data_IF_695545087425
#
_entry.id   IF_695545087425
#
_cell.length_a   1.000
_cell.length_b   1.000
_cell.length_c   1.000
_cell.angle_alpha   90.00
_cell.angle_beta   90.00
_cell.angle_gamma   90.00
#
_symmetry.space_group_name_H-M   'P 1'
#
loop_
_entity.id
_entity.type
_entity.pdbx_description
1 polymer ?
#
# COMPACT_ATOMS: atom_id res chain seq x y z
N UNK A 1 -17.86 -46.87 -26.97
CA UNK A 1 -16.72 -47.09 -27.18
C UNK A 1 -16.02 -45.80 -26.82
N UNK A 2 -15.72 -46.22 -25.14
CA UNK A 2 -14.37 -44.96 -25.00
C UNK A 2 -14.82 -43.76 -24.80
N UNK A 3 -15.15 -44.00 -22.98
CA UNK A 3 -15.09 -42.38 -21.99
C UNK A 3 -13.51 -42.28 -22.73
N UNK A 4 -13.44 -40.81 -21.99
CA UNK A 4 -11.83 -40.50 -21.06
C UNK A 4 -11.96 -39.36 -20.00
N UNK A 5 -12.99 -39.68 -19.19
CA UNK A 5 -11.97 -39.85 -18.19
C UNK A 5 -10.91 -38.59 -18.10
N UNK A 6 -10.82 -37.34 -17.51
CA UNK A 6 -9.84 -36.82 -16.77
C UNK A 6 -10.21 -35.22 -15.96
N UNK A 7 -10.37 -35.90 -14.63
CA UNK A 7 -10.64 -34.92 -13.35
C UNK A 7 -9.73 -33.57 -13.05
N UNK A 8 -9.40 -32.35 -13.35
CA UNK A 8 -8.50 -31.74 -12.43
C UNK A 8 -9.88 -30.83 -11.37
N UNK A 9 -10.03 -31.49 -10.34
CA UNK A 9 -10.20 -31.19 -9.28
C UNK A 9 -9.55 -30.42 -8.33
N UNK A 10 -9.14 -29.61 -8.39
CA UNK A 10 -8.72 -27.85 -7.67
C UNK A 10 -8.53 -28.58 -6.19
N UNK A 11 -8.39 -29.50 -5.35
CA UNK A 11 -7.74 -29.44 -3.86
C UNK A 11 -6.94 -28.63 -3.40
N UNK A 12 -7.45 -27.37 -2.81
CA UNK A 12 -6.67 -26.10 -1.68
C UNK A 12 -7.70 -26.23 -0.37
N UNK A 13 -7.16 -27.43 0.19
CA UNK A 13 -7.47 -27.09 1.19
C UNK A 13 -6.27 -28.23 2.07
N UNK A 14 -5.91 -27.46 3.50
CA UNK A 14 -5.06 -28.64 4.26
C UNK A 14 -3.41 -28.38 4.39
N UNK A 15 -3.12 -26.85 4.80
CA UNK A 15 -1.86 -26.90 5.58
C UNK A 15 -2.28 -26.99 7.27
N UNK A 16 -1.21 -27.91 7.41
CA UNK A 16 -1.50 -28.61 8.68
C UNK A 16 -1.17 -27.90 10.37
N UNK A 17 -1.72 -27.80 11.07
CA UNK A 17 -2.00 -27.54 12.57
C UNK A 17 -1.25 -29.25 13.87
N UNK A 18 -0.44 -28.94 13.77
CA UNK A 18 0.65 -30.09 14.30
C UNK A 18 1.62 -30.24 14.49
N UNK A 19 2.03 -29.10 15.38
CA UNK A 19 3.74 -29.11 16.36
C UNK A 19 3.05 -28.10 17.45
N UNK A 20 2.44 -28.57 19.01
CA UNK A 20 2.95 -28.23 20.21
C UNK A 20 2.48 -29.22 21.28
N UNK A 21 3.45 -29.61 21.93
CA UNK A 21 3.71 -31.24 22.60
C UNK A 21 4.83 -30.91 23.41
N UNK A 22 4.73 -30.08 24.47
CA UNK A 22 6.10 -30.28 25.75
C UNK A 22 5.80 -31.12 26.62
N UNK A 23 6.81 -31.66 27.29
CA UNK A 23 6.64 -33.25 28.36
C UNK A 23 6.74 -31.87 29.64
N UNK A 24 5.26 -32.36 30.36
CA UNK A 24 5.42 -31.74 31.90
C UNK A 24 6.36 -32.72 32.39
N UNK A 25 7.29 -32.04 33.44
CA UNK A 25 8.27 -32.35 34.45
C UNK A 25 7.72 -32.08 35.95
N UNK A 26 7.08 -33.39 36.29
CA UNK A 26 7.27 -33.43 37.89
C UNK A 26 7.99 -34.47 37.90
N UNK A 27 8.80 -34.32 39.01
CA UNK A 27 9.22 -34.87 39.76
C UNK A 27 9.69 -34.71 41.41
N UNK A 28 8.77 -35.41 42.25
CA UNK A 28 9.02 -35.44 44.07
C UNK A 28 10.11 -36.00 44.11
N UNK A 29 10.54 -35.68 44.90
CA UNK A 29 10.91 -36.03 46.42
C UNK A 29 12.08 -37.40 46.46
N UNK A 30 12.98 -36.99 47.01
CA UNK A 30 13.64 -38.14 47.81
C UNK A 30 14.30 -37.99 49.12
N UNK A 31 13.61 -37.46 50.36
CA UNK A 31 14.12 -37.58 51.81
C UNK A 31 14.74 -38.45 51.78
N UNK A 32 16.28 -38.47 52.54
CA UNK A 32 16.77 -39.87 53.71
C UNK A 32 17.68 -39.24 54.69
N UNK A 33 17.22 -38.83 55.85
CA UNK A 33 18.08 -39.10 56.58
C UNK A 33 17.29 -40.11 58.28
N UNK A 34 17.87 -40.38 58.72
CA UNK A 34 19.26 -40.03 59.78
C UNK A 34 20.35 -41.55 60.12
N UNK A 35 21.67 -41.13 60.44
CA UNK A 35 21.84 -42.33 61.71
C UNK A 35 22.90 -41.50 62.37
N UNK A 36 22.64 -41.93 64.11
CA UNK A 36 22.85 -41.00 65.24
C UNK A 36 24.05 -41.77 65.93
N UNK A 37 25.13 -41.18 66.01
CA UNK A 37 26.00 -42.02 67.35
C UNK A 37 26.44 -40.91 68.14
N UNK A 38 26.65 -40.87 69.06
CA UNK A 38 27.01 -39.50 70.13
C UNK A 38 28.34 -40.52 71.12
N UNK A 39 29.10 -39.58 71.65
CA UNK A 39 30.12 -38.62 71.77
C UNK A 39 31.39 -39.65 72.50
N UNK A 40 32.65 -38.86 72.18
CA UNK A 40 33.19 -39.31 73.53
C UNK A 40 34.35 -37.66 73.90
N UNK A 41 34.10 -36.94 75.38
CA UNK A 41 34.71 -36.48 76.23
C UNK A 41 36.10 -35.52 75.78
N UNK A 42 35.66 -34.19 75.68
CA UNK A 42 36.17 -32.91 76.31
C UNK A 42 37.67 -32.94 76.77
N UNK A 43 38.25 -32.07 76.51
CA UNK A 43 38.95 -30.69 77.55
C UNK A 43 39.26 -29.53 76.81
N UNK A 44 38.80 -28.36 77.30
CA UNK A 44 39.49 -27.34 77.17
C UNK A 44 38.40 -25.75 77.05
N UNK A 45 38.77 -25.06 77.79
CA UNK A 45 37.50 -23.34 77.59
C UNK A 45 36.32 -23.55 77.97
N UNK A 46 35.78 -24.12 79.32
CA UNK A 46 34.76 -23.28 79.37
C UNK A 46 34.81 -22.25 80.29
N UNK A 47 34.46 -20.92 78.88
CA UNK A 47 34.51 -19.54 79.05
C UNK A 47 32.66 -19.63 79.66
N UNK A 48 32.91 -19.44 81.16
CA UNK A 48 31.56 -18.82 81.91
C UNK A 48 31.06 -17.16 81.28
N UNK A 49 30.41 -17.38 80.24
CA UNK A 49 29.37 -15.66 80.28
C UNK A 49 29.15 -15.45 81.17
N UNK A 50 28.61 -14.66 82.38
CA UNK A 50 28.17 -13.91 83.07
C UNK A 50 26.74 -13.50 82.44
N UNK A 51 25.47 -13.41 82.97
CA UNK A 51 24.35 -13.06 82.22
C UNK A 51 24.62 -11.30 82.03
N UNK A 52 24.63 -10.81 80.69
CA UNK A 52 24.85 -9.38 79.88
C UNK A 52 25.83 -8.61 80.15
N UNK A 53 26.16 -9.00 78.30
CA UNK A 53 26.55 -7.77 77.61
C UNK A 53 26.27 -8.89 75.97
N UNK A 54 25.74 -8.46 75.56
CA UNK A 54 25.44 -8.52 73.76
C UNK A 54 26.79 -7.64 73.18
N UNK A 55 27.69 -8.68 72.68
CA UNK A 55 28.49 -7.92 71.90
C UNK A 55 28.08 -8.01 70.49
N UNK A 56 26.91 -6.52 70.25
CA UNK A 56 26.60 -6.34 68.93
C UNK A 56 28.11 -5.33 68.05
N UNK A 57 28.35 -6.52 67.30
CA UNK A 57 29.73 -6.04 66.12
C UNK A 57 29.15 -4.87 65.17
N UNK A 58 30.05 -3.95 65.43
CA UNK A 58 29.78 -2.65 64.25
C UNK A 58 30.27 -3.57 63.06
N UNK A 59 29.28 -3.68 61.75
CA UNK A 59 29.48 -3.46 60.72
C UNK A 59 30.89 -2.37 60.49
N UNK A 60 31.61 -2.47 59.74
CA UNK A 60 33.05 -1.35 59.73
C UNK A 60 32.64 -0.59 58.52
N UNK A 61 31.63 -0.77 57.46
CA UNK A 61 31.10 -0.08 56.34
C UNK A 61 29.95 0.14 55.88
N UNK A 62 29.37 0.99 55.54
CA UNK A 62 28.21 1.41 54.69
C UNK A 62 28.47 0.99 53.62
N UNK A 63 27.69 -0.57 53.25
CA UNK A 63 27.52 -0.72 52.01
C UNK A 63 25.87 -0.23 51.16
N UNK A 64 26.18 1.08 50.74
CA UNK A 64 25.19 1.43 50.09
C UNK A 64 25.16 0.55 48.89
N UNK A 65 24.64 -0.14 48.82
CA UNK A 65 24.11 -0.69 47.20
C UNK A 65 23.26 0.67 46.58
N UNK A 66 24.27 1.05 45.60
CA UNK A 66 23.38 1.91 44.60
C UNK A 66 22.69 1.25 44.04
N UNK A 67 21.45 1.49 43.41
CA UNK A 67 20.80 0.48 42.16
C UNK A 67 21.22 1.30 41.00
N UNK A 68 22.00 0.09 40.14
CA UNK A 68 22.59 0.01 38.81
C UNK A 68 21.06 0.23 38.07
N UNK A 69 20.97 1.50 37.80
CA UNK A 69 19.66 1.53 36.49
C UNK A 69 19.56 0.14 35.34
N UNK A 70 18.88 -0.70 35.80
CA UNK A 70 18.64 -1.31 34.75
C UNK A 70 18.59 -0.60 33.12
N UNK A 71 19.68 -0.78 32.30
CA UNK A 71 19.51 -0.40 30.96
C UNK A 71 18.46 -1.40 30.16
N UNK A 72 17.27 -1.04 30.20
CA UNK A 72 16.83 -1.86 29.26
C UNK A 72 16.74 -0.35 28.01
N UNK A 73 17.59 -0.23 27.51
CA UNK A 73 17.73 0.54 26.16
C UNK A 73 18.07 -0.43 25.11
N UNK A 74 17.84 -1.54 24.76
CA UNK A 74 18.24 -2.30 23.75
C UNK A 74 17.21 -2.49 22.78
N UNK A 75 16.26 -3.48 23.67
CA UNK A 75 14.62 -4.30 22.69
C UNK A 75 13.86 -2.91 22.23
N UNK A 76 13.45 -2.03 22.88
CA UNK A 76 12.45 -1.16 22.83
C UNK A 76 12.95 -0.43 21.27
N UNK A 77 14.47 0.36 21.32
CA UNK A 77 15.22 0.43 19.78
C UNK A 77 14.87 -0.65 18.42
N UNK A 78 14.71 -1.28 18.56
CA UNK A 78 14.23 -2.26 17.10
C UNK A 78 13.12 -2.05 16.81
N UNK A 79 11.84 -2.13 18.18
CA UNK A 79 10.67 -2.07 17.55
C UNK A 79 10.48 -0.75 17.03
N UNK A 80 11.04 0.11 17.75
CA UNK A 80 10.56 1.95 17.16
C UNK A 80 11.28 1.47 15.42
N UNK A 81 12.36 1.00 14.92
CA UNK A 81 13.18 0.92 13.87
C UNK A 81 11.56 0.17 12.78
N UNK A 82 11.40 -1.01 13.50
CA UNK A 82 10.25 -1.86 13.20
C UNK A 82 9.18 -1.12 12.59
N UNK A 83 8.47 -0.07 13.54
CA UNK A 83 7.46 0.49 13.50
C UNK A 83 7.54 1.83 12.80
N UNK A 84 8.61 2.22 12.81
CA UNK A 84 8.94 3.50 12.06
C UNK A 84 9.04 3.01 10.14
N UNK A 85 9.67 1.89 10.01
CA UNK A 85 9.98 1.18 8.67
C UNK A 85 8.22 0.85 8.29
N UNK A 86 7.02 0.23 8.94
CA UNK A 86 6.03 -0.24 9.03
C UNK A 86 5.04 1.08 8.59
N UNK A 87 5.32 2.39 9.69
CA UNK A 87 4.44 3.55 9.29
C UNK A 87 4.94 4.16 7.35
N UNK A 88 6.09 3.92 7.59
CA UNK A 88 6.74 4.20 5.87
C UNK A 88 5.96 3.60 4.82
N UNK A 89 6.01 2.20 5.29
CA UNK A 89 5.09 1.38 3.88
C UNK A 89 3.92 1.91 4.41
N UNK A 90 3.43 2.17 5.08
CA UNK A 90 1.76 1.83 5.25
C UNK A 90 1.76 3.49 4.27
N UNK A 91 2.23 4.59 4.80
CA UNK A 91 2.25 5.86 4.26
C UNK A 91 2.61 6.07 3.04
N UNK A 92 3.66 5.27 2.88
CA UNK A 92 3.65 5.13 0.85
C UNK A 92 2.68 4.55 0.11
N UNK A 93 1.64 3.35 0.65
CA UNK A 93 0.99 2.67 0.07
C UNK A 93 -0.10 3.40 0.36
N UNK A 94 -0.82 4.46 1.43
CA UNK A 94 -1.72 5.22 1.36
C UNK A 94 -1.05 6.58 0.07
N UNK A 95 0.20 6.72 0.27
CA UNK A 95 0.24 7.54 -0.33
C UNK A 95 0.13 7.26 -2.29
N UNK A 96 0.60 5.88 -2.64
CA UNK A 96 -0.09 5.39 -3.90
C UNK A 96 -1.28 5.00 -4.04
N UNK A 97 -2.07 4.80 -3.27
CA UNK A 97 -3.71 4.63 -3.28
C UNK A 97 -4.41 5.89 -2.94
N UNK A 98 -4.06 7.01 -2.68
CA UNK A 98 -4.77 7.85 -2.40
C UNK A 98 -3.48 9.43 -2.90
N UNK A 99 -2.86 9.05 -3.21
CA UNK A 99 -2.29 10.42 -3.62
C UNK A 99 -3.06 11.31 -4.67
N UNK A 100 -2.69 12.52 -4.71
CA UNK A 100 -2.99 13.54 -5.25
C UNK A 100 -4.03 13.23 -6.88
N UNK A 101 -4.71 13.52 -7.60
CA UNK A 101 -5.61 13.30 -8.63
C UNK A 101 -4.64 13.59 -9.45
N UNK A 102 -5.22 13.15 -11.07
CA UNK A 102 -4.84 13.44 -12.09
C UNK A 102 -5.86 14.91 -12.57
N UNK A 103 -4.95 15.96 -13.11
CA UNK A 103 -4.88 17.63 -13.02
C UNK A 103 -4.46 17.41 -14.65
N UNK A 104 -5.64 18.20 -15.12
CA UNK A 104 -5.35 18.50 -16.70
C UNK A 104 -5.11 19.86 -16.65
N UNK A 105 -3.77 19.99 -17.67
CA UNK A 105 -3.12 21.25 -17.83
C UNK A 105 -3.83 22.16 -18.82
N UNK A 106 -3.93 21.61 -20.03
CA UNK A 106 -4.41 21.78 -21.39
C UNK A 106 -4.81 21.18 -22.21
N UNK A 107 -5.88 21.58 -23.00
CA UNK A 107 -6.83 20.62 -24.12
C UNK A 107 -7.11 21.42 -25.69
N UNK A 108 -6.25 20.77 -26.24
CA UNK A 108 -6.14 21.10 -27.51
C UNK A 108 -6.81 20.37 -28.61
N UNK A 109 -7.53 20.49 -29.89
CA UNK A 109 -8.58 19.79 -30.39
C UNK A 109 -8.13 20.87 -32.09
N UNK A 110 -7.42 19.21 -32.76
CA UNK A 110 -6.78 19.59 -34.11
C UNK A 110 -7.66 18.19 -34.95
N UNK A 111 -8.10 18.39 -36.48
CA UNK A 111 -8.55 17.50 -37.27
C UNK A 111 -7.11 16.77 -37.62
N UNK A 112 -7.44 15.54 -38.07
CA UNK A 112 -6.28 14.61 -38.41
C UNK A 112 -5.58 15.40 -39.41
N UNK A 113 -6.23 16.06 -41.01
CA UNK A 113 -6.83 16.68 -42.32
C UNK A 113 -6.89 17.91 -41.83
N UNK A 114 -5.86 18.52 -41.55
CA UNK A 114 -6.35 20.15 -42.21
C UNK A 114 -7.05 21.28 -42.95
N UNK A 115 -7.16 19.98 -44.11
CA UNK A 115 -7.95 20.46 -45.35
C UNK A 115 -9.05 19.74 -45.47
N UNK A 116 -9.46 19.02 -44.50
CA UNK A 116 -10.65 18.23 -44.08
C UNK A 116 -11.15 17.12 -44.77
N UNK A 117 -11.90 16.31 -44.57
CA UNK A 117 -12.13 14.98 -44.46
C UNK A 117 -12.79 14.90 -46.65
N UNK A 118 -11.85 14.13 -47.33
CA UNK A 118 -12.76 14.27 -49.01
C UNK A 118 -14.03 13.49 -49.08
N UNK A 119 -14.17 13.29 -50.36
CA UNK A 119 -15.39 12.72 -50.83
C UNK A 119 -15.93 11.53 -49.45
N UNK A 120 -17.30 11.23 -49.35
CA UNK A 120 -17.64 10.08 -48.60
C UNK A 120 -17.02 9.43 -47.52
N UNK A 121 -15.99 10.51 -46.88
CA UNK A 121 -14.81 10.12 -45.79
C UNK A 121 -15.09 9.98 -44.31
N UNK A 122 -14.71 9.65 -43.36
CA UNK A 122 -14.14 9.62 -42.52
C UNK A 122 -13.10 10.60 -41.82
N UNK A 123 -13.69 11.90 -41.88
CA UNK A 123 -12.52 12.60 -40.56
C UNK A 123 -12.01 12.24 -39.01
N UNK A 124 -11.06 11.86 -39.02
CA UNK A 124 -10.62 11.73 -37.51
C UNK A 124 -10.55 13.02 -36.77
N UNK A 125 -11.18 13.50 -35.73
CA UNK A 125 -10.82 14.49 -34.97
C UNK A 125 -10.02 14.02 -33.42
N UNK A 126 -8.58 14.93 -33.31
CA UNK A 126 -7.86 14.44 -32.15
C UNK A 126 -7.97 15.73 -30.96
N UNK A 127 -8.09 15.51 -29.93
CA UNK A 127 -8.19 16.18 -28.82
C UNK A 127 -6.80 15.67 -28.16
N UNK A 128 -5.78 16.75 -27.97
CA UNK A 128 -4.75 16.36 -27.19
C UNK A 128 -5.00 17.18 -25.91
N UNK A 129 -5.29 15.92 -24.44
CA UNK A 129 -5.33 16.37 -23.43
C UNK A 129 -3.88 16.21 -22.79
N UNK A 130 -3.16 17.47 -22.13
CA UNK A 130 -1.88 17.73 -21.63
C UNK A 130 -2.15 17.35 -19.84
N UNK A 131 -1.35 16.29 -19.30
CA UNK A 131 -1.71 16.50 -17.51
C UNK A 131 -0.61 16.48 -17.21
N UNK A 132 -0.48 16.41 -15.52
CA UNK A 132 0.52 16.08 -14.77
C UNK A 132 1.67 15.07 -14.55
N UNK A 133 1.21 14.20 -15.32
CA UNK A 133 1.58 12.70 -15.91
C UNK A 133 1.11 11.58 -14.67
N UNK A 134 -0.12 11.66 -13.71
CA UNK A 134 -0.45 11.10 -12.93
C UNK A 134 -1.40 10.33 -13.58
N UNK A 135 -1.61 8.86 -12.90
CA UNK A 135 -2.41 8.38 -13.02
C UNK A 135 -3.97 8.69 -12.83
N UNK A 136 -5.54 8.24 -13.48
CA UNK A 136 -6.31 8.73 -13.36
C UNK A 136 -7.46 8.55 -14.41
N UNK A 137 -8.41 9.39 -14.51
CA UNK A 137 -9.83 8.72 -15.07
C UNK A 137 -10.04 10.29 -15.80
N UNK A 138 -10.09 10.34 -17.38
CA UNK A 138 -10.89 11.59 -17.69
C UNK A 138 -12.26 11.49 -18.29
N UNK A 139 -12.78 12.47 -18.15
CA UNK A 139 -14.61 12.09 -18.46
C UNK A 139 -14.73 13.31 -19.13
N UNK A 140 -15.15 13.19 -20.47
CA UNK A 140 -15.02 13.97 -21.50
C UNK A 140 -16.71 13.50 -22.50
N UNK A 141 -17.37 14.56 -22.89
CA UNK A 141 -18.05 14.51 -24.61
C UNK A 141 -17.82 15.27 -25.54
N UNK A 142 -17.69 14.70 -26.75
CA UNK A 142 -17.77 15.62 -28.34
C UNK A 142 -19.34 15.86 -28.72
N UNK A 143 -19.36 17.15 -28.97
CA UNK A 143 -20.21 17.85 -29.38
C UNK A 143 -20.09 18.17 -30.59
N UNK A 144 -20.93 18.17 -31.77
CA UNK A 144 -20.94 18.28 -33.41
C UNK A 144 -21.66 19.42 -33.92
N UNK A 145 -21.25 20.11 -34.57
CA UNK A 145 -22.10 21.08 -35.31
C UNK A 145 -23.27 21.00 -36.23
N UNK A 146 -23.46 19.80 -36.22
CA UNK A 146 -25.20 19.32 -36.79
C UNK A 146 -25.66 19.00 -35.88
N UNK A 147 -25.48 19.44 -34.33
CA UNK A 147 -26.03 18.96 -33.39
C UNK A 147 -26.14 18.17 -32.68
N UNK A 148 -25.82 17.02 -32.95
CA UNK A 148 -25.35 15.44 -32.18
C UNK A 148 -24.40 15.90 -31.30
N UNK A 149 -24.42 15.04 -30.35
CA UNK A 149 -23.24 15.11 -29.08
C UNK A 149 -23.28 13.44 -28.27
N UNK A 150 -22.01 12.98 -28.39
CA UNK A 150 -21.85 12.22 -27.78
C UNK A 150 -22.23 11.54 -26.25
N UNK A 151 -22.36 10.64 -25.72
CA UNK A 151 -22.45 10.03 -24.46
C UNK A 151 -21.26 10.90 -23.88
N UNK A 152 -21.07 10.72 -22.44
CA UNK A 152 -19.65 10.64 -21.43
C UNK A 152 -18.74 9.66 -22.01
N UNK A 153 -18.05 9.32 -22.50
CA UNK A 153 -16.95 8.90 -22.85
C UNK A 153 -16.19 8.95 -21.61
N UNK A 154 -15.50 8.01 -21.19
CA UNK A 154 -14.36 7.65 -19.70
C UNK A 154 -13.25 7.42 -20.59
N UNK A 155 -11.85 8.15 -20.20
CA UNK A 155 -10.93 7.44 -20.44
C UNK A 155 -9.40 7.66 -19.47
N UNK A 156 -8.95 6.13 -19.72
CA UNK A 156 -7.96 6.00 -18.21
C UNK A 156 -6.57 6.13 -18.72
N UNK A 157 -6.08 7.24 -18.26
CA UNK A 157 -4.75 7.63 -18.32
C UNK A 157 -3.61 7.08 -17.52
N UNK A 158 -2.68 5.91 -18.10
CA UNK A 158 -1.90 5.37 -17.52
C UNK A 158 -0.81 6.63 -16.13
N UNK A 159 -0.05 5.76 -15.22
CA UNK A 159 0.76 6.54 -14.51
C UNK A 159 2.15 7.12 -15.88
N UNK A 160 2.52 8.14 -15.48
CA UNK A 160 3.35 8.69 -16.51
C UNK A 160 3.45 9.17 -17.93
N UNK A 161 2.02 9.09 -18.47
CA UNK A 161 1.96 9.61 -19.49
C UNK A 161 0.80 11.16 -19.31
N UNK A 162 1.51 11.96 -19.87
CA UNK A 162 1.47 13.51 -20.05
C UNK A 162 0.33 13.92 -21.30
N UNK A 163 0.20 12.91 -22.08
CA UNK A 163 -0.36 13.11 -22.97
C UNK A 163 -1.34 12.24 -23.05
N UNK A 164 -3.02 12.55 -23.39
CA UNK A 164 -4.08 11.68 -23.61
C UNK A 164 -4.82 12.15 -24.62
N UNK A 165 -4.94 11.19 -25.89
CA UNK A 165 -5.44 11.22 -27.11
C UNK A 165 -6.61 11.21 -27.19
N UNK A 166 -8.01 11.99 -27.41
CA UNK A 166 -9.29 11.25 -27.96
C UNK A 166 -9.48 11.48 -28.80
N UNK A 167 -9.88 10.29 -29.28
CA UNK A 167 -10.32 10.64 -31.11
C UNK A 167 -11.90 10.80 -30.83
N UNK A 168 -12.64 11.58 -32.18
CA UNK A 168 -13.82 11.21 -32.28
C UNK A 168 -13.59 11.32 -33.98
N UNK A 169 -13.95 9.64 -34.62
CA UNK A 169 -14.34 9.42 -35.95
C UNK A 169 -15.95 10.08 -36.54
N UNK A 170 -15.55 11.08 -37.43
CA UNK A 170 -16.69 11.52 -37.83
C UNK A 170 -17.45 10.97 -39.49
N UNK A 171 -18.29 10.39 -39.85
CA UNK A 171 -18.27 10.00 -41.12
C UNK A 171 -19.50 11.34 -41.93
N UNK A 172 -18.76 11.40 -42.99
CA UNK A 172 -19.01 12.39 -43.85
C UNK A 172 -20.00 12.02 -45.02
N UNK A 173 -21.00 12.26 -45.91
CA UNK A 173 -21.46 11.84 -46.57
C UNK A 173 -22.58 13.33 -47.76
N UNK A 174 -22.35 12.55 -48.87
CA UNK A 174 -22.55 13.24 -50.16
C UNK A 174 -22.07 14.41 -50.64
N UNK A 175 -22.49 15.15 -51.61
CA UNK A 175 -21.89 16.48 -52.20
C UNK A 175 -22.01 17.58 -51.59
N UNK A 176 -21.16 18.35 -51.94
CA UNK A 176 -21.17 20.31 -51.27
C UNK A 176 -20.00 20.73 -50.20
N UNK A 177 -19.92 21.39 -50.08
CA UNK A 177 -19.08 22.20 -48.78
C UNK A 177 -19.77 22.67 -47.78
N UNK A 178 -19.55 22.11 -46.73
CA UNK A 178 -19.62 22.73 -45.48
C UNK A 178 -18.72 22.88 -44.48
N UNK A 179 -19.13 23.86 -43.31
CA UNK A 179 -17.72 23.71 -42.41
C UNK A 179 -18.89 22.80 -41.12
N UNK A 180 -17.55 21.83 -41.01
CA UNK A 180 -17.58 21.31 -39.76
C UNK A 180 -17.31 21.35 -38.56
N UNK A 181 -18.15 21.66 -37.32
CA UNK A 181 -17.04 22.02 -35.93
C UNK A 181 -16.89 20.78 -35.56
N UNK A 182 -16.10 20.96 -34.37
CA UNK A 182 -16.16 19.33 -33.55
C UNK A 182 -15.43 20.26 -32.20
N UNK A 183 -15.83 20.03 -30.78
CA UNK A 183 -16.11 20.25 -29.70
C UNK A 183 -15.98 19.54 -28.86
N UNK A 184 -14.98 19.77 -27.98
CA UNK A 184 -14.66 18.23 -26.62
C UNK A 184 -15.01 19.57 -25.27
N UNK A 185 -15.92 19.03 -24.45
CA UNK A 185 -15.90 19.03 -23.66
C UNK A 185 -15.38 18.15 -22.35
N UNK A 186 -14.44 18.79 -22.04
CA UNK A 186 -13.90 17.80 -20.38
C UNK A 186 -15.02 18.10 -19.41
N UNK A 187 -15.36 17.02 -18.47
CA UNK A 187 -16.84 17.29 -17.53
C UNK A 187 -15.56 17.32 -16.27
N UNK A 188 -14.47 16.09 -16.14
CA UNK A 188 -13.85 16.06 -15.13
C UNK A 188 -12.57 15.38 -15.41
N UNK A 189 -11.35 15.39 -14.54
CA UNK A 189 -11.41 16.25 -13.59
C UNK A 189 -11.34 17.83 -13.22
N UNK A 190 -11.40 18.54 -14.34
CA UNK A 190 -11.74 20.00 -14.81
C UNK A 190 -12.73 20.14 -15.60
N UNK A 191 -13.34 21.16 -15.52
CA UNK A 191 -14.03 21.48 -16.88
C UNK A 191 -13.29 22.22 -17.61
N UNK A 192 -13.04 21.57 -19.05
CA UNK A 192 -12.50 22.49 -19.90
C UNK A 192 -13.05 22.10 -21.21
N UNK A 193 -13.22 23.44 -22.44
CA UNK A 193 -13.52 23.44 -23.69
C UNK A 193 -12.81 23.45 -24.25
N UNK A 194 -12.45 22.75 -25.58
CA UNK A 194 -11.65 23.28 -26.61
C UNK A 194 -12.43 22.41 -28.19
N UNK A 195 -12.03 23.34 -29.47
CA UNK A 195 -12.95 23.37 -30.49
C UNK A 195 -12.10 23.40 -31.61
N UNK A 196 -12.57 22.73 -32.62
CA UNK A 196 -11.40 22.72 -33.93
C UNK A 196 -12.52 23.22 -35.00
N UNK A 197 -12.40 23.82 -35.97
CA UNK A 197 -13.42 23.80 -37.33
C UNK A 197 -12.45 23.31 -38.44
N UNK A 198 -12.89 22.53 -39.50
CA UNK A 198 -12.40 22.43 -40.64
C UNK A 198 -13.79 22.39 -41.92
N UNK A 199 -13.61 22.20 -42.79
CA UNK A 199 -14.53 22.66 -43.76
C UNK A 199 -14.35 20.76 -44.73
N UNK A 200 -15.29 20.10 -44.89
CA UNK A 200 -15.67 19.18 -45.98
C UNK A 200 -15.93 19.96 -47.08
N UNK A 201 -15.16 19.45 -48.10
CA UNK A 201 -14.99 19.26 -49.50
C UNK A 201 -15.34 18.25 -49.95
N UNK A 202 -16.44 18.20 -51.05
CA UNK A 202 -16.95 17.27 -52.17
C UNK A 202 -17.33 17.89 -53.30
N UNK A 203 -16.53 18.05 -54.12
CA UNK A 203 -17.17 18.62 -55.53
C UNK A 203 -18.49 17.43 -56.19
N UNK A 204 -18.52 18.15 -56.89
CA UNK A 204 -19.81 17.17 -57.56
C UNK A 204 -19.30 16.19 -58.82
#
# INVERSE_FOLDING_TARGET
MSDNDSDDEYSATVLGSHWFSGPQQTSQQTRVQPQEAVPDRVEGSVLRFGPGVTAAMPAPFPVVAEPVPARRRGEWRRYTLAAVVLLAVLAYLAWQRYGPAIEVRDVTVAAADPQGPGCDSTADVVAVVRTNGRPGTLTYRWIRSDGTQSEQLTERVPRGKKEARLHLLWTFQGRGTYTAEAKLQLVSPGQRTAATRFTYRCAG
#
